data_IF_391512401902
#
_entry.id   IF_391512401902
#
_cell.length_a   1.000
_cell.length_b   1.000
_cell.length_c   1.000
_cell.angle_alpha   90.00
_cell.angle_beta   90.00
_cell.angle_gamma   90.00
#
_symmetry.space_group_name_H-M   'P 1'
#
loop_
_entity.id
_entity.type
_entity.pdbx_description
1 polymer ?
#
# COMPACT_ATOMS: atom_id res chain seq x y z
N UNK A 1 -72.75 11.39 39.38
CA UNK A 1 -71.27 11.61 39.82
C UNK A 1 -70.65 10.75 38.53
N UNK A 2 -70.15 10.96 37.46
CA UNK A 2 -69.69 10.74 36.18
C UNK A 2 -68.47 10.21 36.16
N UNK A 3 -67.93 9.39 36.06
CA UNK A 3 -66.78 8.51 35.88
C UNK A 3 -65.86 8.80 35.00
N UNK A 4 -65.48 9.72 34.27
CA UNK A 4 -64.75 9.82 32.75
C UNK A 4 -63.24 8.71 32.65
N UNK A 5 -63.33 7.82 31.73
CA UNK A 5 -62.57 6.77 31.61
C UNK A 5 -61.35 6.93 30.50
N UNK A 6 -60.15 7.62 30.54
CA UNK A 6 -59.32 7.94 29.74
C UNK A 6 -58.63 6.64 28.92
N UNK A 7 -59.16 6.48 27.72
CA UNK A 7 -58.54 5.83 26.62
C UNK A 7 -57.09 5.77 25.80
N UNK A 8 -56.55 5.27 26.46
CA UNK A 8 -54.84 5.68 26.48
C UNK A 8 -54.24 4.73 24.80
N UNK A 9 -54.43 5.59 23.79
CA UNK A 9 -54.12 5.15 22.47
C UNK A 9 -52.46 4.66 21.99
N UNK A 10 -52.26 3.57 22.43
CA UNK A 10 -50.63 3.52 22.18
C UNK A 10 -50.92 3.32 20.50
N UNK A 11 -50.14 4.51 19.93
CA UNK A 11 -49.26 4.13 18.21
C UNK A 11 -48.09 3.55 18.14
N UNK A 12 -48.21 2.46 18.11
CA UNK A 12 -46.89 1.07 17.45
C UNK A 12 -46.69 2.15 16.54
N UNK A 13 -45.80 2.59 16.43
CA UNK A 13 -44.95 3.32 14.82
C UNK A 13 -43.92 1.75 14.60
N UNK A 14 -44.41 1.30 13.47
CA UNK A 14 -43.34 0.25 12.72
C UNK A 14 -42.55 1.30 12.20
N UNK A 15 -41.33 0.83 12.60
CA UNK A 15 -40.04 1.34 11.70
C UNK A 15 -39.55 0.21 11.11
N UNK A 16 -39.85 0.63 9.56
CA UNK A 16 -39.57 -0.82 8.51
C UNK A 16 -38.28 -0.27 8.42
N UNK A 17 -37.53 -1.37 8.81
CA UNK A 17 -35.93 -1.19 8.67
C UNK A 17 -36.17 -1.31 6.93
N UNK A 18 -35.71 -0.38 6.05
CA UNK A 18 -35.67 -1.04 4.74
C UNK A 18 -34.17 -1.57 4.79
N UNK A 19 -33.74 -2.89 4.75
CA UNK A 19 -32.66 -3.44 4.06
C UNK A 19 -32.40 -3.20 2.99
N UNK A 20 -31.78 -2.47 2.85
CA UNK A 20 -30.62 -2.28 1.41
C UNK A 20 -30.49 -3.59 0.98
N UNK A 21 -31.35 -4.20 0.14
CA UNK A 21 -30.73 -5.50 -0.49
C UNK A 21 -29.43 -5.24 -1.30
N UNK A 22 -28.04 -5.51 -0.85
CA UNK A 22 -27.41 -5.36 -1.47
C UNK A 22 -27.72 -6.27 -3.02
N UNK A 23 -27.70 -5.71 -3.80
CA UNK A 23 -28.02 -6.69 -5.03
C UNK A 23 -27.19 -7.56 -5.59
N UNK A 24 -27.32 -8.84 -5.27
CA UNK A 24 -26.41 -9.88 -5.46
C UNK A 24 -25.87 -9.81 -6.91
N UNK A 25 -24.24 -9.67 -7.28
CA UNK A 25 -23.77 -9.77 -8.15
C UNK A 25 -23.61 -10.87 -9.28
N UNK A 26 -25.15 -11.68 -9.06
CA UNK A 26 -25.46 -12.87 -9.66
C UNK A 26 -26.61 -12.71 -10.34
N UNK A 27 -26.73 -13.30 -12.00
CA UNK A 27 -27.95 -13.24 -12.49
C UNK A 27 -29.03 -14.74 -11.57
N UNK A 28 -30.37 -14.41 -11.78
CA UNK A 28 -31.17 -15.39 -11.11
C UNK A 28 -31.27 -16.62 -12.41
N UNK A 29 -31.07 -15.80 -13.24
CA UNK A 29 -30.33 -16.73 -15.27
C UNK A 29 -29.68 -17.74 -14.75
N UNK A 30 -29.19 -18.47 -16.30
CA UNK A 30 -28.16 -19.32 -16.32
C UNK A 30 -27.07 -18.33 -16.63
N UNK A 31 -25.63 -18.51 -16.17
CA UNK A 31 -25.04 -17.11 -15.68
C UNK A 31 -23.55 -18.55 -15.95
N UNK A 32 -22.43 -17.82 -16.29
CA UNK A 32 -20.82 -17.87 -15.90
C UNK A 32 -20.77 -16.76 -14.98
N UNK A 33 -19.74 -17.04 -14.50
CA UNK A 33 -18.48 -15.76 -14.08
C UNK A 33 -17.19 -16.55 -14.47
N UNK A 34 -16.53 -15.39 -15.01
CA UNK A 34 -14.90 -15.95 -15.74
C UNK A 34 -13.91 -14.46 -14.48
N UNK A 35 -13.05 -14.72 -14.83
CA UNK A 35 -11.77 -14.00 -14.21
C UNK A 35 -10.82 -13.79 -15.90
N UNK A 36 -10.59 -13.31 -16.43
CA UNK A 36 -9.41 -12.45 -16.64
C UNK A 36 -8.59 -11.73 -15.32
N UNK A 37 -7.22 -11.84 -16.22
CA UNK A 37 -5.47 -11.49 -15.54
C UNK A 37 -4.88 -11.22 -16.52
N UNK A 38 -3.78 -10.00 -16.64
CA UNK A 38 -2.84 -9.70 -17.62
C UNK A 38 -1.60 -9.14 -16.72
N UNK A 39 -0.37 -9.47 -16.73
CA UNK A 39 0.98 -9.33 -16.06
C UNK A 39 1.64 -8.83 -17.42
N UNK A 40 2.22 -7.72 -16.72
CA UNK A 40 3.44 -6.79 -17.70
C UNK A 40 4.68 -6.66 -16.77
N UNK A 41 5.31 -6.56 -17.47
CA UNK A 41 6.47 -6.14 -16.78
C UNK A 41 7.59 -4.82 -17.16
N UNK A 42 7.81 -4.09 -16.44
CA UNK A 42 9.04 -2.81 -16.72
C UNK A 42 10.37 -3.09 -15.75
N UNK A 43 11.08 -2.46 -16.35
CA UNK A 43 12.43 -1.73 -14.95
C UNK A 43 11.94 -0.88 -14.31
N UNK A 44 12.37 -0.45 -13.35
CA UNK A 44 12.59 1.08 -12.69
C UNK A 44 13.18 1.91 -13.07
N UNK A 45 12.45 3.11 -13.00
CA UNK A 45 13.41 4.33 -13.74
C UNK A 45 13.66 5.20 -12.50
N UNK A 46 13.02 5.19 -10.83
CA UNK A 46 13.56 5.90 -10.31
C UNK A 46 13.19 5.24 -9.05
N UNK A 47 13.87 5.86 -8.34
CA UNK A 47 14.18 5.05 -6.29
C UNK A 47 13.63 6.17 -5.68
N UNK A 48 12.27 5.94 -4.94
CA UNK A 48 11.84 6.68 -3.41
C UNK A 48 12.94 6.27 -2.62
N UNK A 49 13.43 7.11 -1.65
CA UNK A 49 13.99 6.79 -0.69
C UNK A 49 13.58 7.50 0.50
N UNK A 50 13.29 6.96 1.59
CA UNK A 50 12.84 7.50 2.95
C UNK A 50 13.78 7.24 4.08
N UNK A 51 14.68 8.56 4.44
CA UNK A 51 15.58 7.99 5.46
C UNK A 51 15.42 9.16 6.97
N UNK A 52 15.96 8.89 7.75
CA UNK A 52 15.81 9.35 9.19
C UNK A 52 17.22 9.92 10.14
N UNK A 53 17.01 10.85 10.54
CA UNK A 53 18.15 10.97 11.60
C UNK A 53 16.94 11.24 13.12
N UNK A 54 17.53 10.19 14.10
CA UNK A 54 17.22 10.79 15.20
C UNK A 54 17.92 11.04 16.14
N UNK A 55 18.10 12.49 17.12
CA UNK A 55 18.93 12.69 17.87
C UNK A 55 17.99 12.45 19.76
N UNK A 56 19.00 12.01 20.65
CA UNK A 56 18.66 11.82 22.18
C UNK A 56 19.49 12.91 22.48
N UNK A 57 19.16 14.32 23.88
CA UNK A 57 19.49 15.29 24.21
C UNK A 57 18.77 15.35 25.50
N UNK A 58 19.36 15.83 26.65
CA UNK A 58 18.64 16.26 27.92
C UNK A 58 17.98 17.65 27.51
N UNK A 59 18.30 18.44 26.79
CA UNK A 59 18.69 19.88 26.25
C UNK A 59 17.60 19.24 24.58
N UNK A 60 16.33 20.43 24.36
CA UNK A 60 15.49 20.02 23.56
C UNK A 60 15.76 20.98 22.46
N UNK A 61 16.62 21.70 22.72
CA UNK A 61 17.27 22.66 21.84
C UNK A 61 17.95 22.07 21.37
N UNK A 62 19.10 21.52 21.81
CA UNK A 62 20.18 21.24 21.28
C UNK A 62 19.87 19.64 20.53
N UNK A 63 19.59 18.83 20.85
CA UNK A 63 18.77 17.80 20.08
C UNK A 63 18.19 17.77 18.37
N UNK A 64 16.85 19.44 19.11
CA UNK A 64 16.13 19.67 17.12
C UNK A 64 17.38 20.26 16.59
N UNK A 65 18.31 21.37 17.59
CA UNK A 65 18.85 22.00 16.20
C UNK A 65 20.44 21.14 15.64
N UNK A 66 20.77 20.28 16.47
CA UNK A 66 21.59 18.96 15.56
C UNK A 66 21.14 17.90 14.76
N UNK A 67 19.74 17.86 14.67
CA UNK A 67 18.89 17.16 14.04
C UNK A 67 18.67 18.28 12.40
N UNK A 68 18.48 19.33 12.85
CA UNK A 68 18.77 20.32 12.03
C UNK A 68 19.57 20.27 10.78
N UNK A 69 20.71 20.23 11.78
CA UNK A 69 22.02 20.66 10.66
C UNK A 69 22.35 19.09 10.08
N UNK A 70 21.94 18.24 10.48
CA UNK A 70 22.13 17.12 9.91
C UNK A 70 21.22 16.97 8.37
N UNK A 71 19.89 17.32 8.73
CA UNK A 71 18.95 17.37 7.54
C UNK A 71 19.43 18.52 6.28
N UNK A 72 19.78 19.28 6.96
CA UNK A 72 20.45 20.49 6.04
C UNK A 72 21.51 20.07 5.15
N UNK A 73 22.14 19.50 5.64
CA UNK A 73 23.52 18.81 5.08
C UNK A 73 23.21 17.61 4.08
N UNK A 74 22.33 16.61 4.45
CA UNK A 74 21.70 15.52 3.88
C UNK A 74 20.76 16.05 2.59
N UNK A 75 19.52 17.23 2.73
CA UNK A 75 19.51 18.08 1.59
C UNK A 75 20.42 18.36 0.41
N UNK A 76 21.71 19.07 1.26
CA UNK A 76 22.74 19.88 0.19
C UNK A 76 23.43 18.67 -0.73
N UNK A 77 23.77 17.59 -0.06
CA UNK A 77 23.97 16.21 -0.83
C UNK A 77 23.18 16.05 -1.95
N UNK A 78 22.01 15.57 -1.47
CA UNK A 78 20.94 15.52 -2.14
C UNK A 78 20.68 16.23 -3.71
N UNK A 79 20.92 17.06 -3.63
CA UNK A 79 20.88 18.66 -4.29
C UNK A 79 22.43 18.26 -4.90
N UNK A 80 23.24 18.20 -4.75
CA UNK A 80 24.84 17.87 -5.29
C UNK A 80 24.22 16.48 -6.07
N UNK A 81 23.88 15.49 -5.96
CA UNK A 81 23.62 14.58 -6.65
C UNK A 81 22.65 14.57 -8.17
N UNK A 82 22.00 15.83 -7.94
CA UNK A 82 20.99 16.01 -9.14
C UNK A 82 19.57 15.53 -8.86
N UNK A 83 19.32 15.72 -7.44
CA UNK A 83 17.73 15.61 -7.15
C UNK A 83 16.87 16.97 -7.55
N UNK A 84 16.31 16.77 -8.31
CA UNK A 84 15.31 18.34 -8.00
C UNK A 84 14.51 18.52 -6.42
N UNK A 85 14.72 19.86 -6.52
CA UNK A 85 13.91 20.52 -5.44
C UNK A 85 12.54 20.20 -4.92
N UNK A 86 11.83 19.63 -6.26
CA UNK A 86 10.52 19.28 -6.12
C UNK A 86 9.86 17.78 -5.43
N UNK A 87 11.56 17.05 -5.72
CA UNK A 87 11.64 15.10 -5.22
C UNK A 87 12.28 15.20 -4.20
N UNK A 88 12.13 16.74 -3.08
CA UNK A 88 12.42 16.16 -2.34
C UNK A 88 11.90 17.00 -1.06
N UNK A 89 11.36 16.08 0.14
CA UNK A 89 10.35 16.07 1.18
C UNK A 89 11.42 16.05 2.34
N UNK A 90 10.92 17.06 3.15
CA UNK A 90 11.64 17.20 4.51
C UNK A 90 10.72 17.77 5.87
N UNK A 91 9.53 17.96 5.85
CA UNK A 91 8.47 18.49 6.33
C UNK A 91 8.35 18.06 7.35
N UNK A 92 8.50 16.69 7.67
CA UNK A 92 8.16 16.09 9.29
C UNK A 92 9.21 15.45 10.20
N UNK A 93 8.43 16.22 11.12
CA UNK A 93 9.56 16.48 12.72
C UNK A 93 8.50 16.15 13.51
N UNK A 94 9.52 15.12 14.41
CA UNK A 94 8.65 14.38 15.76
C UNK A 94 9.44 14.52 16.86
N UNK A 95 8.83 15.02 18.45
CA UNK A 95 9.61 15.31 19.34
C UNK A 95 9.07 14.63 20.70
N UNK A 96 9.17 13.82 21.10
CA UNK A 96 8.90 12.74 22.24
C UNK A 96 9.66 12.61 23.48
N UNK A 97 9.27 12.64 24.81
CA UNK A 97 10.22 12.46 25.62
C UNK A 97 10.45 11.20 25.61
N UNK A 98 12.08 10.75 25.58
CA UNK A 98 12.33 9.48 26.25
C UNK A 98 12.20 9.21 27.34
N UNK A 99 11.81 8.28 27.94
CA UNK A 99 12.46 7.71 29.52
C UNK A 99 12.14 6.11 28.96
N UNK A 100 13.50 5.67 30.27
CA UNK A 100 13.25 4.27 30.19
C UNK A 100 13.02 3.87 31.39
N UNK A 101 12.13 2.41 31.94
CA UNK A 101 11.95 1.93 32.97
C UNK A 101 13.19 1.18 33.57
N UNK A 102 13.42 1.65 35.09
CA UNK A 102 14.59 1.34 35.94
C UNK A 102 13.85 0.04 36.93
N UNK A 103 14.13 -1.14 36.01
CA UNK A 103 13.91 -2.14 37.02
C UNK A 103 14.30 -2.63 38.53
N UNK A 104 15.37 -1.87 38.77
CA UNK A 104 16.04 -1.69 40.29
C UNK A 104 15.15 -0.55 41.39
N UNK A 105 14.92 0.29 40.83
CA UNK A 105 13.86 1.62 41.35
C UNK A 105 12.80 1.65 41.03
N UNK A 106 12.34 0.52 39.84
CA UNK A 106 10.72 0.29 40.17
C UNK A 106 10.11 1.62 38.99
N UNK A 107 10.68 2.66 38.69
CA UNK A 107 10.38 4.36 38.34
C UNK A 107 10.40 4.38 36.73
N UNK A 108 10.00 5.04 35.96
CA UNK A 108 10.62 5.89 34.82
C UNK A 108 11.52 6.67 35.08
N UNK A 109 12.47 6.76 34.16
CA UNK A 109 13.66 7.82 34.57
C UNK A 109 14.01 8.49 33.16
N UNK A 110 13.56 9.58 33.33
CA UNK A 110 13.72 10.76 31.94
C UNK A 110 15.45 10.00 31.64
N UNK A 111 15.45 10.15 29.74
CA UNK A 111 16.66 9.92 29.39
C UNK A 111 17.05 11.03 28.61
N UNK A 112 15.79 11.88 28.16
CA UNK A 112 16.36 13.05 27.35
C UNK A 112 14.91 13.25 26.37
N UNK A 113 14.94 14.19 25.58
CA UNK A 113 14.19 14.52 23.84
C UNK A 113 14.74 14.09 23.02
N UNK A 114 14.05 12.95 22.43
CA UNK A 114 13.91 11.99 21.51
C UNK A 114 13.16 12.94 20.30
N UNK A 115 14.47 13.09 19.49
CA UNK A 115 14.17 14.62 18.17
C UNK A 115 14.55 13.62 17.11
N UNK A 116 12.93 13.70 15.76
CA UNK A 116 13.33 13.08 14.29
C UNK A 116 12.96 13.43 13.74
N UNK A 117 13.86 13.31 12.61
CA UNK A 117 13.25 14.15 11.30
C UNK A 117 13.48 13.31 10.30
N UNK A 118 12.26 13.13 9.11
CA UNK A 118 12.74 12.41 8.04
C UNK A 118 12.65 13.20 6.98
N UNK A 119 13.53 12.77 5.88
CA UNK A 119 13.91 12.80 4.41
C UNK A 119 13.29 12.35 3.41
N UNK A 120 12.72 12.44 2.47
CA UNK A 120 11.95 11.57 1.39
C UNK A 120 12.76 12.18 0.15
N UNK A 121 13.10 11.17 -0.23
CA UNK A 121 14.03 11.91 -1.81
C UNK A 121 13.47 10.85 -3.34
N UNK A 122 13.11 11.19 -4.22
CA UNK A 122 12.96 10.74 -5.23
C UNK A 122 14.21 10.59 -5.93
N UNK A 123 15.02 9.97 -6.29
CA UNK A 123 16.12 9.74 -7.24
C UNK A 123 16.06 9.35 -8.58
N UNK A 124 15.75 9.81 -9.55
CA UNK A 124 15.40 9.39 -10.94
C UNK A 124 16.68 8.86 -11.74
N UNK A 125 18.44 8.99 -11.21
CA UNK A 125 19.07 8.33 -11.92
C UNK A 125 19.67 6.85 -10.47
N UNK A 126 19.09 5.81 -11.14
CA UNK A 126 18.93 4.75 -9.66
C UNK A 126 20.20 4.42 -10.01
N UNK A 127 21.06 4.53 -11.04
CA UNK A 127 22.65 3.97 -10.76
C UNK A 127 23.89 4.97 -9.44
N UNK A 128 23.01 6.24 -9.37
CA UNK A 128 23.48 7.00 -8.16
C UNK A 128 23.15 6.41 -6.71
N UNK A 129 22.14 5.51 -6.75
CA UNK A 129 21.47 4.81 -4.93
C UNK A 129 22.39 5.30 -4.24
N UNK A 130 23.32 3.81 -4.78
CA UNK A 130 24.81 3.23 -3.87
C UNK A 130 25.34 4.50 -2.87
N UNK A 131 25.77 5.53 -3.89
CA UNK A 131 26.43 5.98 -3.50
C UNK A 131 26.10 7.46 -2.56
N UNK A 132 24.42 7.69 -3.04
CA UNK A 132 23.52 8.58 -2.35
C UNK A 132 23.50 7.68 -1.05
N UNK A 133 23.39 6.54 -0.96
CA UNK A 133 23.00 6.21 0.57
C UNK A 133 24.18 6.23 1.66
N UNK A 134 25.26 5.49 0.78
CA UNK A 134 26.52 5.71 1.63
C UNK A 134 26.91 7.18 2.19
N UNK A 135 26.99 7.95 1.33
CA UNK A 135 26.77 9.62 1.54
C UNK A 135 25.83 10.16 2.27
N UNK A 136 24.92 9.91 2.41
CA UNK A 136 23.68 10.10 3.74
C UNK A 136 24.01 9.72 4.91
N UNK A 137 24.46 8.29 4.84
CA UNK A 137 24.96 7.44 6.60
C UNK A 137 26.17 8.30 6.70
N UNK A 138 27.57 8.71 6.08
CA UNK A 138 28.86 9.01 6.14
C UNK A 138 27.88 11.09 6.94
N UNK A 139 27.09 11.21 6.62
CA UNK A 139 26.59 12.77 6.89
C UNK A 139 25.89 12.71 8.12
N UNK A 140 25.33 11.83 8.98
CA UNK A 140 25.07 11.43 10.07
C UNK A 140 23.46 11.30 9.94
N UNK A 141 22.91 10.50 8.83
CA UNK A 141 21.80 9.53 8.93
C UNK A 141 22.15 8.47 9.14
N UNK A 142 20.99 8.16 10.33
CA UNK A 142 21.08 6.73 11.34
C UNK A 142 20.07 5.68 11.12
N UNK A 143 18.73 6.33 10.04
CA UNK A 143 17.72 5.63 9.69
C UNK A 143 17.49 5.86 8.66
N UNK A 144 17.05 4.51 7.95
CA UNK A 144 17.04 3.78 6.31
C UNK A 144 15.31 3.24 7.01
N UNK A 145 14.77 3.76 6.64
CA UNK A 145 12.96 3.98 6.63
C UNK A 145 12.64 2.55 5.61
N UNK A 146 12.97 2.95 4.39
CA UNK A 146 12.06 2.80 3.13
C UNK A 146 13.09 3.05 2.03
N UNK A 147 13.30 2.08 1.37
CA UNK A 147 13.82 2.41 0.20
C UNK A 147 12.57 1.56 -1.41
N UNK A 148 12.34 1.80 -2.21
CA UNK A 148 11.27 1.57 -3.16
C UNK A 148 11.83 1.92 -4.54
N UNK A 149 12.03 0.67 -5.41
CA UNK A 149 12.47 0.75 -6.70
C UNK A 149 10.90 0.60 -7.56
N UNK A 150 10.82 2.50 -8.45
CA UNK A 150 9.53 2.45 -8.67
C UNK A 150 9.70 3.09 -10.33
N UNK A 151 8.62 2.85 -11.29
CA UNK A 151 8.41 3.19 -12.41
C UNK A 151 7.64 4.07 -12.90
N UNK A 152 7.76 5.23 -13.27
CA UNK A 152 7.22 6.48 -13.77
C UNK A 152 6.03 5.99 -14.69
N UNK A 153 6.10 4.88 -15.65
CA UNK A 153 4.76 4.65 -16.82
C UNK A 153 4.11 3.53 -15.83
N UNK A 154 4.40 3.10 -14.12
CA UNK A 154 3.31 2.17 -13.82
C UNK A 154 1.59 2.43 -14.15
N UNK A 155 1.40 3.34 -13.93
CA UNK A 155 -0.05 3.42 -13.94
C UNK A 155 -0.62 3.58 -15.47
N UNK A 156 0.17 3.81 -16.50
CA UNK A 156 0.12 3.76 -17.98
C UNK A 156 -0.28 2.25 -18.39
N UNK A 157 1.17 1.30 -17.58
CA UNK A 157 1.41 0.00 -17.74
C UNK A 157 0.53 -0.35 -17.11
N UNK A 158 -0.45 -0.19 -15.46
CA UNK A 158 -1.50 -1.01 -15.49
C UNK A 158 -3.41 -0.69 -15.89
N UNK A 159 -3.21 0.36 -16.79
CA UNK A 159 -4.36 0.84 -17.50
C UNK A 159 -4.40 -0.21 -18.71
N UNK A 160 -2.67 -0.33 -19.32
CA UNK A 160 -2.84 -1.12 -19.90
C UNK A 160 -3.03 -2.97 -19.65
N UNK A 161 -2.72 -2.90 -18.74
CA UNK A 161 -2.80 -4.31 -18.01
C UNK A 161 -4.02 -4.89 -17.45
N UNK A 162 -5.15 -3.50 -17.23
CA UNK A 162 -6.58 -3.80 -17.20
C UNK A 162 -7.72 -4.40 -18.16
N UNK A 163 -6.92 -3.60 -19.95
CA UNK A 163 -7.28 -3.77 -21.02
C UNK A 163 -7.30 -5.19 -20.94
N UNK A 164 -6.34 -5.43 -21.00
CA UNK A 164 -5.51 -6.74 -21.27
C UNK A 164 -6.62 -8.29 -20.75
N UNK A 165 -6.91 -7.63 -19.69
CA UNK A 165 -7.44 -8.56 -18.36
C UNK A 165 -9.27 -8.49 -18.84
N UNK A 166 -9.36 -7.13 -19.20
CA UNK A 166 -10.65 -7.59 -20.14
C UNK A 166 -10.79 -8.14 -20.92
N UNK A 167 -10.00 -8.19 -21.77
CA UNK A 167 -9.77 -9.13 -23.02
C UNK A 167 -9.60 -10.69 -22.69
N UNK A 168 -9.16 -10.94 -21.66
CA UNK A 168 -8.75 -12.03 -21.02
C UNK A 168 -10.03 -13.10 -20.75
N UNK A 169 -10.90 -12.23 -19.67
CA UNK A 169 -11.92 -12.52 -19.35
C UNK A 169 -13.16 -12.38 -20.08
N UNK A 170 -13.04 -11.99 -21.06
CA UNK A 170 -14.11 -12.36 -22.73
C UNK A 170 -14.20 -13.61 -23.41
N UNK A 171 -11.91 -13.50 -24.03
CA UNK A 171 -11.94 -15.12 -24.63
C UNK A 171 -12.06 -16.17 -23.36
N UNK A 172 -11.82 -16.13 -22.31
CA UNK A 172 -12.43 -16.73 -21.19
C UNK A 172 -13.41 -17.81 -21.30
N UNK A 173 -14.42 -16.29 -21.31
CA UNK A 173 -16.28 -16.53 -20.98
C UNK A 173 -16.76 -17.65 -22.45
N UNK A 174 -15.86 -17.29 -23.47
CA UNK A 174 -16.15 -17.76 -24.49
C UNK A 174 -15.53 -18.96 -24.72
N UNK A 175 -14.71 -19.27 -24.36
CA UNK A 175 -13.85 -20.20 -24.88
C UNK A 175 -14.94 -21.60 -23.73
N UNK A 176 -15.20 -21.08 -21.99
CA UNK A 176 -16.14 -21.95 -21.21
C UNK A 176 -17.04 -22.48 -21.85
N UNK A 177 -18.14 -21.11 -22.56
CA UNK A 177 -18.92 -21.44 -23.37
C UNK A 177 -19.50 -22.83 -24.80
N UNK A 178 -18.02 -22.47 -25.27
CA UNK A 178 -18.15 -23.25 -26.33
C UNK A 178 -17.94 -25.12 -25.41
N UNK A 179 -17.10 -24.77 -24.72
CA UNK A 179 -16.27 -26.40 -24.57
C UNK A 179 -17.54 -26.66 -23.24
N UNK A 180 -18.64 -26.03 -22.66
CA UNK A 180 -19.81 -26.36 -22.07
C UNK A 180 -21.01 -26.85 -22.95
N UNK A 181 -21.19 -26.28 -24.57
CA UNK A 181 -21.91 -26.57 -25.48
C UNK A 181 -23.43 -25.54 -25.70
N UNK A 182 -22.82 -24.56 -24.44
CA UNK A 182 -23.75 -23.58 -24.39
C UNK A 182 -23.61 -22.19 -25.11
N UNK A 183 -24.66 -21.11 -25.46
CA UNK A 183 -24.25 -19.89 -26.24
C UNK A 183 -24.37 -19.21 -25.21
N UNK A 184 -22.84 -18.05 -25.51
CA UNK A 184 -22.75 -16.99 -24.48
C UNK A 184 -23.39 -16.10 -24.96
N UNK A 185 -24.65 -15.28 -23.75
CA UNK A 185 -25.69 -14.06 -24.38
C UNK A 185 -24.39 -12.83 -23.82
N UNK A 186 -25.29 -11.80 -23.41
CA UNK A 186 -25.12 -10.71 -22.81
C UNK A 186 -24.09 -10.26 -21.73
N UNK A 187 -23.32 -9.79 -21.31
CA UNK A 187 -22.39 -8.92 -20.51
C UNK A 187 -23.81 -8.95 -19.27
N UNK A 188 -23.73 -9.70 -17.96
CA UNK A 188 -25.02 -9.26 -16.88
C UNK A 188 -23.84 -8.07 -15.99
N UNK A 189 -22.04 -8.16 -15.67
CA UNK A 189 -21.88 -7.08 -14.82
C UNK A 189 -20.66 -7.80 -15.27
N UNK A 190 -19.76 -6.26 -14.64
CA UNK A 190 -18.51 -6.48 -14.81
C UNK A 190 -17.31 -5.38 -13.54
N UNK A 191 -16.67 -5.86 -13.20
CA UNK A 191 -16.03 -4.96 -12.31
C UNK A 191 -14.29 -5.77 -12.59
N UNK A 192 -13.48 -4.37 -12.18
CA UNK A 192 -12.23 -4.55 -11.51
C UNK A 192 -11.65 -4.87 -10.58
N UNK A 193 -12.30 -5.16 -9.69
CA UNK A 193 -12.82 -6.21 -8.12
C UNK A 193 -13.25 -7.50 -8.00
N UNK A 194 -12.57 -8.00 -7.35
CA UNK A 194 -13.76 -9.48 -7.02
C UNK A 194 -14.90 -8.53 -6.82
N UNK A 195 -16.10 -9.74 -7.57
CA UNK A 195 -17.42 -9.70 -7.49
C UNK A 195 -17.81 -10.32 -6.25
N UNK A 196 -18.84 -9.60 -5.43
CA UNK A 196 -19.14 -10.57 -3.71
C UNK A 196 -20.13 -12.02 -4.07
N UNK A 197 -19.37 -12.75 -5.11
CA UNK A 197 -19.91 -13.83 -5.30
C UNK A 197 -20.19 -14.76 -4.10
N UNK A 198 -20.98 -14.93 -3.06
CA UNK A 198 -21.15 -15.65 -1.63
C UNK A 198 -20.61 -17.39 -2.27
N UNK A 199 -19.09 -17.13 -2.05
CA UNK A 199 -18.16 -18.14 -2.02
C UNK A 199 -17.97 -18.55 -0.46
N UNK A 200 -18.05 -19.94 -0.12
CA UNK A 200 -17.21 -19.58 1.38
C UNK A 200 -15.80 -19.71 1.01
N UNK A 201 -15.32 -19.17 2.16
CA UNK A 201 -13.60 -18.83 2.02
C UNK A 201 -12.81 -20.35 2.69
N UNK A 202 -12.47 -20.84 1.34
CA UNK A 202 -11.83 -22.11 1.31
C UNK A 202 -10.37 -21.31 1.63
N UNK A 203 -9.89 -21.16 3.59
CA UNK A 203 -8.43 -20.43 3.38
C UNK A 203 -7.20 -21.66 2.44
N UNK A 204 -6.45 -21.53 1.86
CA UNK A 204 -5.31 -21.94 2.04
C UNK A 204 -4.45 -21.69 2.01
N UNK A 205 -4.12 -21.84 3.23
CA UNK A 205 -2.63 -21.40 3.61
C UNK A 205 -1.15 -21.82 2.85
N UNK A 206 -1.12 -20.28 1.84
CA UNK A 206 -0.06 -20.34 1.38
C UNK A 206 1.10 -20.26 2.39
N UNK A 207 2.04 -21.16 2.77
CA UNK A 207 3.39 -21.58 3.59
C UNK A 207 4.34 -20.61 2.59
N UNK A 208 4.02 -19.40 3.13
CA UNK A 208 5.69 -18.35 2.65
C UNK A 208 6.60 -19.25 3.33
N UNK A 209 7.80 -19.35 2.10
CA UNK A 209 9.19 -20.17 2.84
C UNK A 209 9.74 -18.94 2.83
N UNK A 210 10.27 -18.42 4.20
CA UNK A 210 11.10 -17.66 4.51
C UNK A 210 12.60 -18.18 4.06
N UNK A 211 13.51 -17.40 2.93
CA UNK A 211 14.65 -17.77 2.71
C UNK A 211 15.53 -17.65 3.46
N UNK A 212 16.43 -17.74 4.26
CA UNK A 212 17.05 -17.82 5.30
C UNK A 212 18.68 -16.94 4.85
N UNK A 213 18.62 -15.86 4.93
CA UNK A 213 19.82 -14.98 4.99
C UNK A 213 21.18 -14.88 5.61
N UNK A 214 21.87 -15.81 4.88
CA UNK A 214 23.14 -15.25 5.67
C UNK A 214 24.17 -13.89 5.53
N UNK A 215 24.40 -13.31 7.09
CA UNK A 215 25.45 -11.85 6.56
C UNK A 215 26.25 -11.81 5.34
N UNK A 216 26.28 -11.06 4.42
CA UNK A 216 26.91 -10.93 3.69
C UNK A 216 27.70 -9.48 3.57
N UNK A 217 29.21 -9.98 3.58
CA UNK A 217 30.03 -7.94 3.77
C UNK A 217 29.87 -8.03 2.37
N UNK A 218 30.10 -6.04 2.28
CA UNK A 218 29.57 -5.40 1.33
C UNK A 218 30.30 -5.90 -0.05
N UNK A 219 28.93 -6.32 -0.81
CA UNK A 219 29.37 -6.17 -2.14
C UNK A 219 28.68 -5.46 -3.57
N UNK A 220 29.32 -4.81 -4.09
CA UNK A 220 28.51 -3.58 -4.97
C UNK A 220 27.60 -3.66 -5.89
N UNK A 221 27.25 -5.70 -6.34
CA UNK A 221 25.87 -6.00 -6.86
C UNK A 221 24.40 -5.77 -5.77
N UNK A 222 25.00 -5.54 -4.47
CA UNK A 222 23.69 -5.53 -3.55
C UNK A 222 22.40 -5.37 -4.41
N UNK A 223 22.63 -4.25 -4.89
CA UNK A 223 21.48 -3.38 -5.43
C UNK A 223 20.83 -3.78 -6.32
N UNK A 224 20.40 -5.05 -6.87
CA UNK A 224 19.38 -5.40 -7.80
C UNK A 224 18.01 -4.78 -8.07
N UNK A 225 17.58 -3.92 -8.48
CA UNK A 225 15.72 -3.79 -8.65
C UNK A 225 15.50 -4.19 -9.19
N UNK A 226 15.42 -5.33 -9.84
CA UNK A 226 14.73 -6.63 -10.29
C UNK A 226 13.45 -5.49 -11.35
N UNK A 227 12.63 -6.66 -12.06
CA UNK A 227 11.90 -6.35 -12.87
C UNK A 227 9.96 -5.58 -11.73
N UNK A 228 9.65 -5.12 -12.66
CA UNK A 228 8.43 -4.56 -11.81
C UNK A 228 6.91 -5.03 -12.47
N UNK A 229 6.38 -6.32 -11.61
CA UNK A 229 5.18 -6.56 -12.39
C UNK A 229 4.04 -5.78 -12.09
N UNK A 230 3.53 -5.60 -12.77
CA UNK A 230 1.88 -4.76 -12.82
C UNK A 230 0.64 -5.49 -13.28
N UNK A 231 0.32 -6.21 -12.48
CA UNK A 231 -0.80 -6.99 -12.70
C UNK A 231 -2.30 -6.60 -12.45
N UNK A 232 -3.21 -7.03 -13.33
CA UNK A 232 -4.40 -6.43 -13.15
C UNK A 232 -5.44 -7.31 -13.66
N UNK A 233 -6.90 -7.63 -12.47
CA UNK A 233 -7.56 -8.64 -13.09
C UNK A 233 -9.04 -7.97 -13.39
N UNK A 234 -9.88 -8.70 -13.93
CA UNK A 234 -11.03 -8.24 -14.63
C UNK A 234 -12.36 -9.62 -13.98
N UNK A 235 -13.56 -9.18 -13.42
CA UNK A 235 -14.31 -10.32 -13.14
C UNK A 235 -15.58 -10.00 -13.58
N UNK A 236 -16.12 -10.62 -14.64
CA UNK A 236 -17.38 -10.74 -15.71
C UNK A 236 -18.06 -11.94 -15.29
N UNK A 237 -19.44 -11.07 -15.24
CA UNK A 237 -20.77 -12.17 -15.42
C UNK A 237 -21.57 -11.96 -16.86
N UNK A 238 -21.04 -13.12 -17.40
CA UNK A 238 -22.21 -13.63 -18.63
C UNK A 238 -23.64 -14.29 -18.51
N UNK A 239 -24.43 -14.25 -19.50
CA UNK A 239 -26.11 -14.73 -19.08
C UNK A 239 -25.27 -16.05 -20.27
N UNK A 240 -25.82 -17.35 -20.07
CA UNK A 240 -25.86 -18.54 -20.68
C UNK A 240 -27.27 -18.90 -21.21
N UNK A 241 -27.49 -19.56 -22.59
CA UNK A 241 -28.57 -20.45 -22.51
C UNK A 241 -28.40 -21.94 -23.14
#
# INVERSE_FOLDING_TARGET
MKTLTLVLGSALALNVLSFDALAAATPDAPHIYVKGEATLTTMPDYVQLSVGITEVDKDLIAAKNKTDLTIAKAIKLVKEIGVKEGDINAGQISINRDSQYNRTTGNQEFKGFKVSRTLTVKLSDINKYPELLQNLVNNGINEINQTQFLASNYNELHKKAQKLAIKDARDAAKEFSEDYGVDLKGLYSASLSPLNVQSQPYMRAEKVMMADSAPSNYVPDAYHAGEIKVTASSYAVYYID
#
